data_IF_173509928831
#
_entry.id   IF_173509928831
#
_cell.length_a   1.000
_cell.length_b   1.000
_cell.length_c   1.000
_cell.angle_alpha   90.00
_cell.angle_beta   90.00
_cell.angle_gamma   90.00
#
_symmetry.space_group_name_H-M   'P 1'
#
loop_
_entity.id
_entity.type
_entity.pdbx_description
1 polymer ?
#
# COMPACT_ATOMS: atom_id res chain seq x y z
N UNK A 1 25.81 -10.97 14.01
CA UNK A 1 25.16 -10.89 14.04
C UNK A 1 24.77 -9.34 12.89
N UNK A 2 25.08 -8.78 11.72
CA UNK A 2 24.87 -7.49 11.10
C UNK A 2 23.63 -6.73 12.33
N UNK A 3 23.72 -5.37 12.49
CA UNK A 3 22.38 -4.58 13.16
C UNK A 3 21.56 -4.76 12.08
N UNK A 4 19.84 -4.37 12.58
CA UNK A 4 19.02 -3.99 11.78
C UNK A 4 19.04 -2.41 11.42
N UNK A 5 19.18 -1.71 10.19
CA UNK A 5 19.03 -0.51 10.19
C UNK A 5 17.37 -0.03 9.93
N UNK A 6 16.97 0.42 11.32
CA UNK A 6 15.79 1.17 11.56
C UNK A 6 15.11 2.60 11.20
N UNK A 7 14.10 2.67 10.07
CA UNK A 7 13.81 3.84 9.78
C UNK A 7 12.15 4.47 10.63
N UNK A 8 12.19 5.99 11.09
CA UNK A 8 11.58 6.00 12.34
C UNK A 8 10.94 7.36 11.51
N UNK A 9 9.70 7.30 11.62
CA UNK A 9 8.73 8.16 10.90
C UNK A 9 8.17 8.96 12.13
N UNK A 10 8.72 10.11 12.54
CA UNK A 10 8.17 10.42 13.72
C UNK A 10 6.50 11.29 13.80
N UNK A 11 6.81 12.13 12.47
CA UNK A 11 4.96 12.33 12.14
C UNK A 11 4.04 11.62 11.91
N UNK A 12 4.33 9.73 12.13
CA UNK A 12 3.16 9.10 11.58
C UNK A 12 2.20 9.48 13.10
N UNK A 13 0.90 9.58 12.74
CA UNK A 13 -0.15 9.25 13.32
C UNK A 13 -0.28 10.41 14.58
N UNK A 14 0.13 11.61 13.87
CA UNK A 14 0.17 12.70 14.89
C UNK A 14 1.60 13.08 15.56
N UNK A 15 2.49 12.67 14.84
CA UNK A 15 3.36 12.72 16.14
C UNK A 15 3.86 11.66 16.94
N UNK A 16 3.01 10.60 17.00
CA UNK A 16 3.16 9.17 17.72
C UNK A 16 4.29 8.07 17.36
N UNK A 17 4.65 8.81 15.97
CA UNK A 17 5.92 7.70 15.34
C UNK A 17 6.90 7.76 16.34
N UNK A 18 7.76 8.73 17.31
CA UNK A 18 8.29 8.73 17.98
C UNK A 18 8.18 7.59 19.08
N UNK A 19 6.95 7.72 19.84
CA UNK A 19 6.73 6.36 21.29
C UNK A 19 6.75 5.30 20.43
N UNK A 20 6.52 5.13 19.41
CA UNK A 20 5.86 3.74 18.92
C UNK A 20 7.83 3.20 18.57
N UNK A 21 8.60 4.33 17.71
CA UNK A 21 9.98 4.07 17.52
C UNK A 21 10.70 3.64 19.09
N UNK A 22 10.57 4.51 19.55
CA UNK A 22 11.96 4.10 21.49
C UNK A 22 11.03 2.94 21.69
N UNK A 23 9.68 2.67 21.88
CA UNK A 23 9.07 1.69 22.22
C UNK A 23 9.60 -0.06 21.32
N UNK A 24 9.72 0.01 20.30
CA UNK A 24 10.61 -1.11 18.79
C UNK A 24 12.16 -0.73 19.33
N UNK A 25 12.40 0.16 19.59
CA UNK A 25 14.10 0.15 19.67
C UNK A 25 14.30 -0.64 21.10
N UNK A 26 13.52 -0.50 22.41
CA UNK A 26 13.60 -1.08 23.44
C UNK A 26 13.43 -2.37 23.20
N UNK A 27 12.26 -2.94 22.61
CA UNK A 27 12.05 -4.28 22.63
C UNK A 27 13.16 -5.11 21.38
N UNK A 28 13.64 -4.69 20.74
CA UNK A 28 15.10 -4.85 19.70
C UNK A 28 16.15 -5.23 21.01
N UNK A 29 16.47 -4.63 21.95
CA UNK A 29 17.79 -4.51 22.45
C UNK A 29 16.96 -5.33 23.41
N UNK A 30 16.02 -5.65 24.24
CA UNK A 30 15.54 -6.73 25.13
C UNK A 30 15.93 -7.70 23.75
N UNK A 31 15.52 -8.48 22.86
CA UNK A 31 15.92 -9.28 22.29
C UNK A 31 17.34 -9.24 22.05
N UNK A 32 17.87 -8.77 22.40
CA UNK A 32 19.53 -8.94 21.84
C UNK A 32 19.91 -8.55 20.53
N UNK A 33 19.24 -7.98 19.82
CA UNK A 33 19.05 -7.63 18.64
C UNK A 33 20.02 -6.17 18.22
N UNK A 34 21.02 -5.90 17.63
CA UNK A 34 21.43 -4.49 17.48
C UNK A 34 20.84 -3.70 16.61
N UNK A 35 20.45 -2.72 16.60
CA UNK A 35 20.16 -1.67 15.43
C UNK A 35 21.11 -0.43 15.56
N UNK A 36 20.93 0.02 13.97
CA UNK A 36 21.45 1.49 13.35
C UNK A 36 20.15 2.22 13.05
N UNK A 37 20.38 2.92 13.99
CA UNK A 37 19.31 4.46 13.82
C UNK A 37 19.25 5.18 12.09
N UNK A 38 18.29 5.00 11.02
CA UNK A 38 18.78 5.91 9.96
C UNK A 38 17.58 6.44 9.30
N UNK A 39 16.90 7.10 10.29
CA UNK A 39 16.15 8.00 10.27
C UNK A 39 16.69 9.09 9.69
N UNK A 40 15.68 9.98 8.85
CA UNK A 40 15.95 11.41 8.25
C UNK A 40 15.40 12.54 8.49
N UNK A 41 15.27 13.71 8.26
CA UNK A 41 14.83 14.91 7.84
C UNK A 41 13.77 14.50 6.75
N UNK A 42 14.28 14.15 5.86
CA UNK A 42 13.84 13.83 4.33
C UNK A 42 13.67 12.63 3.85
N UNK A 43 13.19 12.05 2.69
CA UNK A 43 13.22 10.69 2.30
C UNK A 43 15.02 10.66 1.38
N UNK A 44 15.02 11.85 1.14
CA UNK A 44 16.57 11.56 0.49
C UNK A 44 17.71 11.35 1.21
N UNK A 45 17.18 12.11 2.53
CA UNK A 45 18.26 12.18 3.98
C UNK A 45 18.29 10.23 4.19
N UNK A 46 16.83 9.69 4.50
CA UNK A 46 17.09 7.93 4.82
C UNK A 46 17.62 7.74 3.46
N UNK A 47 17.22 7.65 2.23
CA UNK A 47 17.97 7.18 1.04
C UNK A 47 19.76 7.31 1.03
N UNK A 48 20.00 8.09 1.15
CA UNK A 48 21.50 8.41 1.28
C UNK A 48 21.80 7.57 2.85
N UNK A 49 21.43 7.37 4.12
CA UNK A 49 22.06 6.66 5.24
C UNK A 49 22.04 5.51 4.77
N UNK A 50 20.97 4.84 4.05
CA UNK A 50 20.60 3.36 3.90
C UNK A 50 21.85 2.89 2.62
N UNK A 51 22.08 3.80 1.32
CA UNK A 51 22.91 3.46 0.90
C UNK A 51 24.54 3.65 1.62
N UNK A 52 24.20 3.83 2.45
CA UNK A 52 25.85 4.28 2.93
C UNK A 52 25.98 3.19 3.84
N UNK A 53 25.36 2.70 4.15
CA UNK A 53 24.76 1.63 5.46
C UNK A 53 24.30 -0.08 4.91
N UNK A 54 23.89 0.37 3.69
CA UNK A 54 23.11 -1.02 3.25
C UNK A 54 24.33 -2.41 3.66
N UNK A 55 25.53 -2.16 3.03
CA UNK A 55 26.40 -3.55 3.13
C UNK A 55 26.64 -3.78 5.00
N UNK A 56 26.38 -3.24 5.86
CA UNK A 56 26.52 -3.12 7.15
C UNK A 56 25.28 -3.52 8.02
N UNK A 57 24.32 -3.62 7.73
CA UNK A 57 23.04 -4.17 7.78
C UNK A 57 22.13 -5.35 7.24
N UNK A 58 21.85 -6.13 7.78
CA UNK A 58 21.06 -7.06 7.59
C UNK A 58 19.65 -7.64 7.30
N UNK A 59 18.86 -6.13 7.55
CA UNK A 59 17.32 -5.74 6.90
C UNK A 59 17.47 -4.53 7.43
N UNK A 60 15.99 -4.37 7.21
CA UNK A 60 15.40 -3.23 6.89
C UNK A 60 14.12 -2.98 7.77
N UNK A 61 13.95 -1.86 9.08
CA UNK A 61 12.66 -2.01 9.79
C UNK A 61 12.05 -0.60 9.17
N UNK A 62 11.13 -0.63 8.63
CA UNK A 62 10.43 0.90 8.67
C UNK A 62 9.16 0.86 9.70
N UNK A 63 9.36 1.79 10.22
CA UNK A 63 7.97 2.35 11.59
C UNK A 63 7.60 3.55 11.21
N UNK A 64 6.22 3.43 10.65
CA UNK A 64 5.37 4.27 10.42
C UNK A 64 4.57 4.56 10.04
N UNK A 65 3.93 4.47 8.98
CA UNK A 65 2.41 4.09 8.28
C UNK A 65 2.24 4.00 6.92
N UNK A 66 1.69 4.24 5.91
CA UNK A 66 1.95 3.33 4.27
C UNK A 66 3.04 3.90 4.00
N UNK A 67 2.90 5.40 3.60
CA UNK A 67 3.96 6.06 2.94
C UNK A 67 5.52 6.01 3.84
N UNK A 68 5.58 5.36 5.15
CA UNK A 68 6.91 4.89 5.10
C UNK A 68 7.08 3.20 4.90
N UNK A 69 6.24 2.61 4.87
CA UNK A 69 6.29 1.44 4.14
C UNK A 69 6.18 1.06 2.85
N UNK A 70 5.49 2.03 2.13
CA UNK A 70 5.97 2.40 0.54
C UNK A 70 8.05 2.96 0.66
N UNK A 71 8.50 3.61 1.16
CA UNK A 71 9.71 3.82 1.38
C UNK A 71 11.07 2.87 1.34
N UNK A 72 10.60 2.04 2.95
CA UNK A 72 11.09 0.50 2.67
C UNK A 72 10.57 0.03 1.87
N UNK A 73 9.80 -0.83 1.56
CA UNK A 73 9.58 -1.55 0.44
C UNK A 73 10.64 -1.29 -1.01
N UNK A 74 10.91 -0.03 -1.45
CA UNK A 74 11.84 0.92 -2.23
C UNK A 74 13.14 0.24 -1.92
N UNK A 75 13.59 0.20 -0.66
CA UNK A 75 14.81 0.31 -0.15
C UNK A 75 15.20 -0.67 0.17
N UNK A 76 14.28 -1.85 0.47
CA UNK A 76 14.53 -3.18 0.57
C UNK A 76 14.46 -3.79 -0.90
N UNK A 77 13.62 -3.15 -1.65
CA UNK A 77 13.59 -3.88 -2.93
C UNK A 77 15.34 -3.40 -3.65
N UNK A 78 15.91 -2.25 -3.50
CA UNK A 78 17.03 -1.21 -4.15
C UNK A 78 18.49 -2.16 -3.63
N UNK A 79 18.13 -2.24 -2.51
CA UNK A 79 19.19 -3.15 -1.69
C UNK A 79 19.50 -4.34 -1.69
N UNK A 80 18.25 -5.23 -2.10
CA UNK A 80 18.02 -6.30 -1.69
C UNK A 80 18.26 -6.90 0.10
N UNK A 81 17.58 -6.00 0.45
CA UNK A 81 17.25 -6.71 2.11
C UNK A 81 16.25 -7.01 2.89
N UNK A 82 15.90 -7.90 3.38
CA UNK A 82 14.95 -8.44 4.14
C UNK A 82 14.08 -7.26 4.49
N UNK A 83 12.97 -6.98 5.05
CA UNK A 83 11.90 -5.81 5.40
C UNK A 83 11.18 -6.46 6.44
N UNK A 84 11.48 -5.94 7.76
CA UNK A 84 10.57 -5.78 9.14
C UNK A 84 9.53 -4.28 8.67
N UNK A 85 7.64 -4.26 9.29
CA UNK A 85 7.09 -3.61 9.47
C UNK A 85 6.32 -3.61 10.95
N UNK A 86 7.00 -1.83 11.29
CA UNK A 86 5.87 -1.75 12.46
C UNK A 86 5.24 -0.54 12.21
N UNK A 87 3.79 -1.53 12.23
CA UNK A 87 2.75 0.04 12.12
C UNK A 87 2.65 0.99 13.05
N UNK A 88 3.13 2.24 12.74
CA UNK A 88 2.61 3.58 13.31
C UNK A 88 1.56 4.83 12.85
N UNK A 89 1.14 4.55 11.72
CA UNK A 89 -0.27 4.87 11.29
C UNK A 89 -1.15 4.95 11.29
N UNK A 90 -2.52 5.61 10.71
CA UNK A 90 -3.79 5.62 11.27
C UNK A 90 -4.62 4.70 10.09
N UNK A 91 -3.91 4.26 8.59
CA UNK A 91 -4.60 3.11 7.78
C UNK A 91 -3.62 1.86 8.40
N UNK A 92 -2.06 1.89 7.74
CA UNK A 92 -1.35 0.85 8.07
C UNK A 92 -1.98 -0.32 7.30
N UNK A 93 -2.82 0.05 5.64
CA UNK A 93 -3.56 -1.19 4.85
C UNK A 93 -2.67 -2.49 4.18
N UNK A 94 -1.31 -2.09 3.78
CA UNK A 94 -0.49 -3.15 3.64
C UNK A 94 -0.05 -3.93 4.75
N UNK A 95 0.08 -3.71 5.98
CA UNK A 95 0.46 -4.06 7.52
C UNK A 95 -0.58 -5.08 7.45
N UNK A 96 -1.85 -4.76 6.95
CA UNK A 96 -2.98 -5.97 7.50
C UNK A 96 -2.84 -7.06 7.19
N UNK A 97 -2.41 -7.36 5.85
CA UNK A 97 -2.47 -8.36 4.96
C UNK A 97 -1.23 -9.27 5.66
N UNK A 98 0.12 -8.27 5.64
CA UNK A 98 0.84 -9.02 6.20
C UNK A 98 1.07 -9.88 7.79
N UNK A 99 -0.41 -9.88 8.41
CA UNK A 99 -0.10 -10.61 9.58
C UNK A 99 0.51 -9.73 10.79
N UNK A 100 0.81 -8.66 10.30
CA UNK A 100 1.76 -7.65 11.67
C UNK A 100 0.54 -6.84 12.75
N UNK A 101 1.18 -7.14 13.98
CA UNK A 101 0.44 -6.48 14.86
C UNK A 101 0.04 -5.62 14.70
N UNK A 102 -1.17 -4.80 14.85
CA UNK A 102 -0.94 -3.50 14.46
C UNK A 102 -0.90 -2.58 15.19
N UNK A 103 -1.28 -2.61 16.71
CA UNK A 103 -1.61 -1.88 17.99
C UNK A 103 -0.22 -2.39 19.09
N UNK A 104 0.65 -3.67 18.64
CA UNK A 104 1.32 -4.03 19.54
C UNK A 104 2.57 -3.84 19.32
N UNK A 105 3.35 -3.01 19.56
CA UNK A 105 4.62 -2.93 19.35
C UNK A 105 5.32 -4.05 19.23
N UNK A 106 5.76 -4.21 20.52
CA UNK A 106 6.25 -5.15 21.13
C UNK A 106 6.21 -6.16 20.36
N UNK A 107 4.62 -7.14 19.96
CA UNK A 107 4.26 -8.49 19.30
C UNK A 107 5.28 -8.01 17.52
N UNK A 108 4.70 -6.86 17.46
CA UNK A 108 5.62 -6.39 15.66
C UNK A 108 6.95 -6.94 15.39
N UNK A 109 7.72 -6.42 16.78
CA UNK A 109 9.39 -6.68 17.25
C UNK A 109 9.61 -7.85 17.35
N UNK A 110 8.52 -8.45 18.31
CA UNK A 110 8.42 -10.19 18.04
C UNK A 110 8.84 -11.18 16.86
N UNK A 111 7.44 -10.66 16.25
CA UNK A 111 7.19 -11.28 14.58
C UNK A 111 8.60 -11.25 13.75
N UNK A 112 9.14 -9.76 13.84
CA UNK A 112 10.36 -9.92 13.24
C UNK A 112 11.06 -10.82 13.94
N UNK A 113 11.60 -10.23 14.82
CA UNK A 113 13.02 -11.11 15.37
C UNK A 113 12.71 -12.69 15.13
N UNK A 114 11.36 -12.91 14.84
CA UNK A 114 11.27 -14.93 14.98
C UNK A 114 11.33 -15.40 13.48
N UNK A 115 11.41 -14.29 12.63
CA UNK A 115 11.60 -14.89 11.15
C UNK A 115 13.06 -13.78 10.36
N UNK A 116 14.07 -13.33 11.19
CA UNK A 116 15.41 -13.10 10.85
C UNK A 116 15.94 -14.06 9.88
N UNK A 117 15.79 -15.44 10.48
CA UNK A 117 16.76 -16.23 9.86
C UNK A 117 15.65 -17.19 8.48
N UNK A 118 14.62 -16.93 8.61
CA UNK A 118 13.44 -17.32 7.81
C UNK A 118 12.40 -16.61 7.25
N UNK A 119 12.76 -15.43 6.41
CA UNK A 119 11.95 -14.75 6.11
C UNK A 119 11.00 -15.10 5.26
N UNK A 120 9.94 -14.20 5.11
CA UNK A 120 8.63 -15.06 4.01
C UNK A 120 8.84 -14.01 2.91
N UNK A 121 9.19 -14.79 1.57
CA UNK A 121 9.13 -14.46 0.62
C UNK A 121 7.56 -13.88 0.11
N UNK A 122 7.51 -12.62 -0.67
CA UNK A 122 5.99 -12.29 -0.87
C UNK A 122 6.22 -11.69 -2.04
N UNK A 123 5.29 -11.59 -2.96
CA UNK A 123 5.50 -11.01 -4.31
C UNK A 123 4.91 -8.88 -4.42
N UNK A 124 6.00 -8.72 -4.74
CA UNK A 124 5.72 -7.45 -5.19
C UNK A 124 5.33 -6.74 -6.95
N UNK A 125 4.84 -5.69 -6.91
CA UNK A 125 4.29 -4.92 -8.17
C UNK A 125 5.06 -4.06 -8.47
N UNK A 126 6.10 -4.16 -9.77
CA UNK A 126 6.61 -3.08 -10.25
C UNK A 126 5.89 -1.88 -10.99
N UNK A 127 5.94 -1.02 -10.69
CA UNK A 127 4.94 0.49 -11.36
C UNK A 127 5.54 1.16 -12.32
N UNK A 128 5.19 1.36 -13.12
CA UNK A 128 5.61 2.59 -13.89
C UNK A 128 4.35 3.62 -14.02
N UNK A 129 4.73 5.09 -14.15
CA UNK A 129 3.38 5.73 -14.66
C UNK A 129 4.52 6.58 -15.26
N UNK A 130 3.94 7.66 -16.15
CA UNK A 130 4.79 8.56 -16.83
C UNK A 130 5.80 9.65 -16.31
N UNK A 131 5.54 9.84 -14.74
CA UNK A 131 6.37 10.29 -13.62
C UNK A 131 7.50 9.45 -13.20
N UNK A 132 6.94 8.49 -12.68
CA UNK A 132 8.06 7.55 -11.66
C UNK A 132 7.82 6.26 -11.81
N UNK A 133 9.14 5.11 -11.69
CA UNK A 133 9.10 3.79 -11.22
C UNK A 133 9.50 3.74 -9.91
N UNK A 134 8.70 2.40 -9.55
CA UNK A 134 8.41 2.13 -7.92
C UNK A 134 8.18 1.00 -8.14
N UNK A 135 8.67 0.47 -6.69
CA UNK A 135 7.94 -1.18 -5.95
C UNK A 135 6.70 -0.80 -5.03
N UNK A 136 5.42 -1.89 -5.01
CA UNK A 136 4.59 -1.44 -4.25
C UNK A 136 4.34 -2.80 -3.89
N UNK A 137 3.58 -2.95 -2.43
CA UNK A 137 2.76 -4.02 -1.76
C UNK A 137 1.44 -3.38 -2.26
N UNK A 138 1.10 -2.93 -1.71
CA UNK A 138 -0.42 -2.12 -1.63
C UNK A 138 -1.21 -2.23 -3.02
N UNK A 139 -2.38 -1.10 -3.43
CA UNK A 139 -3.10 -1.41 -4.65
C UNK A 139 -2.98 0.21 -5.31
N UNK A 140 -3.15 0.22 -6.49
CA UNK A 140 -2.90 1.60 -7.38
C UNK A 140 -4.43 1.14 -7.66
N UNK A 141 -5.02 2.65 -8.09
CA UNK A 141 -6.58 2.50 -8.83
C UNK A 141 -6.57 4.07 -9.40
N UNK A 142 -7.06 4.26 -10.62
CA UNK A 142 -7.68 5.64 -11.31
C UNK A 142 -9.32 5.45 -11.34
N UNK A 143 -9.67 6.47 -11.00
CA UNK A 143 -11.10 6.99 -11.45
C UNK A 143 -11.72 7.80 -10.19
N UNK A 144 -13.11 7.30 -10.06
CA UNK A 144 -13.82 8.35 -8.52
C UNK A 144 -13.05 8.01 -7.68
N UNK A 145 -12.61 6.38 -7.12
CA UNK A 145 -11.98 6.91 -5.71
C UNK A 145 -10.95 7.31 -5.19
N UNK A 146 -9.54 7.83 -6.48
CA UNK A 146 -8.83 8.80 -6.71
C UNK A 146 -9.15 10.21 -6.23
N UNK A 147 -10.38 10.28 -6.40
CA UNK A 147 -10.89 11.82 -6.69
C UNK A 147 -11.06 11.52 -5.72
N UNK A 148 -11.55 10.71 -4.28
CA UNK A 148 -12.13 10.76 -3.73
C UNK A 148 -11.03 11.06 -2.01
N UNK A 149 -9.85 10.17 -2.56
CA UNK A 149 -8.18 10.33 -1.83
C UNK A 149 -8.12 11.82 -2.19
N UNK A 150 -8.18 12.35 -3.39
CA UNK A 150 -7.61 13.41 -3.18
C UNK A 150 -8.25 14.80 -2.61
N UNK A 151 -9.55 14.23 -2.50
CA UNK A 151 -10.19 15.32 -1.41
C UNK A 151 -9.84 14.83 0.03
N UNK A 152 -10.20 14.06 0.22
CA UNK A 152 -10.00 13.07 1.79
C UNK A 152 -8.93 13.67 2.21
N UNK A 153 -7.52 13.73 1.79
CA UNK A 153 -6.11 14.36 1.86
C UNK A 153 -6.40 16.02 2.07
N UNK A 154 -7.12 16.67 1.44
CA UNK A 154 -7.36 18.25 1.42
C UNK A 154 -8.32 18.63 2.78
N UNK A 155 -9.34 17.33 3.38
CA UNK A 155 -10.04 17.87 4.49
C UNK A 155 -9.52 18.09 5.67
N UNK A 156 -9.53 19.40 6.23
CA UNK A 156 -9.29 19.37 7.53
C UNK A 156 -9.76 18.57 8.60
N UNK A 157 -11.24 18.64 8.26
CA UNK A 157 -12.42 17.61 9.11
C UNK A 157 -13.47 16.94 8.45
N UNK A 158 -14.00 15.90 8.62
CA UNK A 158 -13.06 14.99 9.62
C UNK A 158 -11.82 14.19 8.70
N UNK A 159 -11.13 13.29 9.91
CA UNK A 159 -9.73 13.05 9.53
C UNK A 159 -9.70 11.07 9.95
N UNK A 160 -9.10 10.65 9.58
CA UNK A 160 -8.80 8.79 9.12
C UNK A 160 -9.69 8.92 8.46
N UNK A 161 -10.02 7.66 8.84
CA UNK A 161 -11.64 6.90 7.50
C UNK A 161 -12.28 7.71 7.21
N UNK A 162 -13.44 8.12 8.37
CA UNK A 162 -14.11 8.96 8.02
C UNK A 162 -13.74 10.54 6.95
N UNK A 163 -12.80 10.55 6.56
CA UNK A 163 -12.25 11.63 6.08
C UNK A 163 -12.92 11.07 4.35
N UNK A 164 -12.33 9.76 4.07
CA UNK A 164 -12.67 9.00 2.82
C UNK A 164 -14.37 9.28 2.66
N UNK A 165 -15.09 8.48 3.59
CA UNK A 165 -16.60 8.89 3.71
C UNK A 165 -16.90 10.69 3.12
N UNK A 166 -16.57 10.78 4.31
CA UNK A 166 -17.01 12.81 3.65
C UNK A 166 -16.72 13.05 2.46
N UNK A 167 -15.38 12.56 1.70
CA UNK A 167 -14.85 12.75 0.19
C UNK A 167 -15.28 12.23 -0.54
N UNK A 168 -16.05 10.84 -0.65
CA UNK A 168 -17.13 10.22 -1.38
C UNK A 168 -18.10 10.69 -1.42
N UNK A 169 -19.04 11.35 -0.08
CA UNK A 169 -20.29 12.47 -0.62
C UNK A 169 -19.48 13.56 -1.37
N UNK A 170 -18.82 14.52 -1.06
CA UNK A 170 -18.50 15.76 -1.56
C UNK A 170 -18.56 15.96 -2.90
N UNK A 171 -17.18 13.91 -3.78
CA UNK A 171 -17.20 13.92 -4.67
C UNK A 171 -18.05 13.24 -5.81
N UNK A 172 -19.76 12.73 -5.30
CA UNK A 172 -20.55 11.97 -5.59
C UNK A 172 -21.44 12.95 -6.79
N UNK A 173 -21.68 13.98 -6.54
CA UNK A 173 -21.98 14.73 -8.10
C UNK A 173 -21.00 14.79 -9.42
N UNK A 174 -19.79 14.54 -8.81
CA UNK A 174 -18.90 14.42 -10.16
C UNK A 174 -18.56 12.95 -10.83
N UNK A 175 -19.69 11.85 -9.93
CA UNK A 175 -19.29 10.47 -10.33
C UNK A 175 -20.26 10.16 -11.93
N UNK A 176 -19.56 9.79 -12.61
CA UNK A 176 -19.75 9.29 -13.75
C UNK A 176 -18.56 9.05 -13.95
N UNK A 177 -19.10 7.69 -15.13
CA UNK A 177 -17.90 6.45 -16.13
C UNK A 177 -16.95 7.48 -16.67
N UNK A 178 -15.90 6.81 -16.49
CA UNK A 178 -15.08 7.42 -17.72
C UNK A 178 -14.47 6.53 -18.58
N UNK A 179 -13.85 6.67 -19.54
CA UNK A 179 -13.32 6.06 -20.63
C UNK A 179 -12.06 5.05 -20.43
N UNK A 180 -11.76 3.90 -20.54
CA UNK A 180 -10.61 3.30 -19.89
C UNK A 180 -9.72 1.99 -21.44
N UNK A 181 -8.85 2.30 -21.50
CA UNK A 181 -8.08 0.96 -21.80
C UNK A 181 -7.37 0.57 -21.35
N UNK A 182 -7.31 -0.81 -20.85
CA UNK A 182 -6.96 -2.20 -20.09
C UNK A 182 -6.31 -2.91 -20.65
N UNK A 183 -4.58 -3.59 -20.64
CA UNK A 183 -4.51 -4.29 -21.18
C UNK A 183 -4.10 -5.16 -19.94
N UNK A 184 -3.79 -6.18 -20.00
CA UNK A 184 -3.98 -7.22 -19.41
C UNK A 184 -3.60 -8.57 -19.92
N UNK A 185 -2.06 -9.06 -19.50
CA UNK A 185 -1.84 -10.06 -20.03
C UNK A 185 -1.53 -10.46 -21.84
N UNK A 186 -1.37 -9.02 -22.53
CA UNK A 186 -1.18 -9.10 -23.91
C UNK A 186 -3.04 -9.03 -24.09
N UNK A 187 -4.00 -8.97 -23.48
CA UNK A 187 -5.59 -8.97 -23.90
C UNK A 187 -5.62 -7.19 -23.71
N UNK A 188 -6.13 -7.04 -25.21
CA UNK A 188 -7.01 -5.44 -24.48
C UNK A 188 -7.86 -5.40 -24.57
N UNK A 189 -8.97 -4.67 -24.03
CA UNK A 189 -9.97 -4.01 -23.82
C UNK A 189 -10.69 -2.75 -23.62
N UNK A 190 -11.33 -2.15 -23.98
CA UNK A 190 -11.90 -0.50 -24.13
C UNK A 190 -13.26 -0.77 -23.66
N UNK A 191 -13.86 0.14 -22.58
CA UNK A 191 -14.78 -0.22 -21.59
C UNK A 191 -15.05 1.35 -21.13
N UNK A 192 -16.59 1.67 -20.19
CA UNK A 192 -16.31 2.40 -19.28
C UNK A 192 -16.77 2.27 -17.97
N UNK A 193 -16.26 2.60 -17.51
CA UNK A 193 -16.29 2.58 -15.54
C UNK A 193 -16.17 3.38 -14.15
N UNK A 194 -16.70 3.78 -13.30
CA UNK A 194 -16.65 4.19 -12.73
C UNK A 194 -15.30 4.66 -11.53
N UNK A 195 -14.25 3.11 -11.71
CA UNK A 195 -12.74 3.17 -11.27
C UNK A 195 -12.65 1.72 -12.08
N UNK A 196 -11.18 1.81 -12.16
CA UNK A 196 -10.45 0.37 -12.12
C UNK A 196 -8.47 0.45 -11.78
N UNK A 197 -8.38 -0.69 -11.10
CA UNK A 197 -7.58 -0.61 -10.34
C UNK A 197 -6.64 -2.08 -10.67
N UNK A 198 -5.93 -2.22 -9.60
CA UNK A 198 -4.74 -3.47 -9.75
C UNK A 198 -4.83 -3.43 -7.85
N UNK A 199 -4.79 -4.55 -7.57
CA UNK A 199 -4.48 -5.00 -6.05
C UNK A 199 -3.42 -6.05 -6.29
N UNK A 200 -2.38 -6.13 -4.69
CA UNK A 200 -1.65 -7.29 -4.57
C UNK A 200 -2.01 -7.27 -3.21
N UNK A 201 -3.28 -7.00 -2.43
CA UNK A 201 -3.51 -6.84 -1.32
C UNK A 201 -5.20 -6.96 -0.99
N UNK A 202 -5.40 -7.17 0.20
CA UNK A 202 -6.97 -7.33 -0.04
C UNK A 202 -7.60 -5.89 0.23
N UNK A 203 -6.75 -5.18 1.24
CA UNK A 203 -7.35 -4.40 1.96
C UNK A 203 -7.09 -2.69 1.26
N UNK A 204 -7.46 -2.00 1.37
CA UNK A 204 -7.15 -0.19 0.89
C UNK A 204 -8.10 0.46 1.13
N UNK A 205 -7.69 1.83 1.49
CA UNK A 205 -8.44 2.79 1.89
C UNK A 205 -8.73 2.89 3.08
N UNK A 206 -8.26 2.23 3.95
CA UNK A 206 -8.24 2.34 5.97
C UNK A 206 -9.24 1.25 6.25
N UNK A 207 -9.12 -0.19 5.11
CA UNK A 207 -9.30 -1.25 5.62
C UNK A 207 -10.96 -1.67 4.63
N UNK A 208 -11.04 -1.23 4.06
CA UNK A 208 -12.17 -1.67 3.04
C UNK A 208 -11.18 -3.00 1.94
N UNK A 209 -12.22 -3.92 2.13
CA UNK A 209 -11.85 -5.05 1.34
C UNK A 209 -11.49 -5.07 0.00
N UNK A 210 -10.93 -4.53 -1.04
CA UNK A 210 -11.48 -3.90 -2.23
C UNK A 210 -11.44 -4.85 -3.10
N UNK A 211 -10.35 -6.19 -2.91
CA UNK A 211 -10.55 -7.18 -3.70
C UNK A 211 -10.11 -8.67 -2.24
N UNK A 212 -10.79 -8.87 -1.82
CA UNK A 212 -11.55 -9.88 -0.78
C UNK A 212 -10.37 -11.24 -1.17
N UNK A 213 -10.04 -11.70 -1.90
CA UNK A 213 -9.55 -12.62 -3.05
C UNK A 213 -7.98 -12.60 -3.15
N UNK A 214 -7.57 -11.43 -3.35
CA UNK A 214 -6.13 -11.11 -3.24
C UNK A 214 -5.07 -12.50 -2.52
N UNK A 215 -4.17 -12.74 -2.74
CA UNK A 215 -3.08 -13.29 -2.17
C UNK A 215 -1.64 -13.10 -2.39
N UNK A 216 -0.57 -12.53 -1.60
CA UNK A 216 0.58 -11.54 -1.73
C UNK A 216 1.87 -13.29 -2.16
N UNK A 217 1.25 -14.09 -2.28
CA UNK A 217 2.23 -15.22 -3.11
C UNK A 217 2.48 -15.93 -4.01
N UNK A 218 1.07 -15.21 -4.93
CA UNK A 218 0.24 -16.30 -6.41
C UNK A 218 0.86 -15.97 -6.98
N UNK A 219 1.95 -14.94 -7.37
CA UNK A 219 2.59 -14.42 -8.63
C UNK A 219 1.31 -13.69 -9.30
N UNK A 220 0.44 -13.36 -9.11
CA UNK A 220 -0.49 -12.14 -9.42
C UNK A 220 -1.63 -11.29 -8.87
N UNK A 221 -1.67 -10.62 -9.56
CA UNK A 221 -2.84 -9.41 -9.03
C UNK A 221 -3.72 -9.06 -9.49
N UNK A 222 -4.76 -8.67 -8.69
CA UNK A 222 -6.51 -8.60 -8.90
C UNK A 222 -6.32 -7.30 -9.59
N UNK A 223 -6.81 -7.27 -11.00
CA UNK A 223 -7.49 -6.62 -11.70
C UNK A 223 -8.39 -5.96 -10.98
N UNK A 224 -9.42 -4.89 -10.35
CA UNK A 224 -10.53 -4.34 -10.01
C UNK A 224 -11.31 -3.47 -11.12
N UNK A 225 -12.39 -3.78 -11.43
CA UNK A 225 -13.59 -2.70 -11.63
C UNK A 225 -14.50 -2.53 -11.33
N UNK A 226 -14.72 -1.22 -11.09
CA UNK A 226 -16.63 -0.81 -10.97
C UNK A 226 -17.34 -1.04 -12.39
N UNK A 227 -17.97 -1.40 -12.98
CA UNK A 227 -18.52 -0.89 -14.40
C UNK A 227 -19.48 0.55 -13.88
N UNK A 228 -20.12 0.75 -15.06
CA UNK A 228 -20.97 2.09 -14.88
C UNK A 228 -22.25 1.45 -13.87
N UNK A 229 -22.38 2.64 -13.19
CA UNK A 229 -23.38 2.43 -11.77
C UNK A 229 -23.85 3.98 -11.83
N UNK A 230 -25.28 3.60 -10.92
CA UNK A 230 -26.01 4.85 -10.80
C UNK A 230 -25.55 5.16 -9.49
N UNK A 231 -25.72 6.66 -8.92
CA UNK A 231 -25.39 6.95 -7.65
C UNK A 231 -25.82 6.43 -6.15
N UNK A 232 -27.30 6.08 -6.66
CA UNK A 232 -28.05 4.84 -5.51
C UNK A 232 -27.24 3.83 -5.71
N UNK A 233 -27.10 3.35 -7.00
CA UNK A 233 -26.42 1.54 -6.83
C UNK A 233 -24.81 1.99 -6.04
N UNK A 234 -24.13 2.90 -6.19
CA UNK A 234 -22.73 2.93 -5.71
C UNK A 234 -22.67 3.07 -3.93
N UNK A 235 -23.75 4.01 -3.33
CA UNK A 235 -24.19 3.97 -2.34
C UNK A 235 -24.87 2.70 -1.69
N UNK A 236 -25.33 2.23 -2.27
CA UNK A 236 -26.04 0.90 -1.63
C UNK A 236 -24.11 -0.64 -1.46
N UNK A 237 -23.64 -0.05 -3.08
CA UNK A 237 -22.40 -1.24 -2.94
C UNK A 237 -21.49 -0.87 -1.80
N UNK A 238 -20.60 0.29 -1.68
CA UNK A 238 -20.10 1.20 -0.99
C UNK A 238 -19.79 0.65 -0.01
N UNK A 239 -21.36 0.40 1.51
CA UNK A 239 -21.04 -0.26 2.73
C UNK A 239 -20.04 -1.71 2.63
N UNK A 240 -20.89 -2.37 1.67
CA UNK A 240 -20.36 -3.54 1.14
C UNK A 240 -18.91 -4.12 1.01
N UNK A 241 -18.25 -2.91 0.31
CA UNK A 241 -16.75 -3.28 0.72
C UNK A 241 -16.00 -3.13 1.82
N UNK A 242 -16.47 -2.66 3.04
CA UNK A 242 -16.10 -2.85 4.12
C UNK A 242 -15.96 -4.38 4.53
N UNK A 243 -16.61 -5.28 3.80
CA UNK A 243 -16.95 -6.56 4.26
C UNK A 243 -16.24 -7.63 3.09
N UNK A 244 -16.12 -6.74 2.08
CA UNK A 244 -15.58 -7.40 0.63
C UNK A 244 -16.68 -8.13 0.07
N UNK A 245 -18.12 -7.94 0.08
CA UNK A 245 -19.51 -8.83 -0.06
C UNK A 245 -19.62 -8.11 -1.53
N UNK A 246 -19.15 -6.49 -1.61
CA UNK A 246 -19.72 -5.98 -2.79
C UNK A 246 -19.09 -6.84 -4.32
N UNK A 247 -18.39 -8.04 -4.26
CA UNK A 247 -17.69 -8.80 -5.42
C UNK A 247 -19.03 -9.43 -5.80
N UNK A 248 -19.94 -9.48 -4.72
CA UNK A 248 -21.14 -10.32 -5.46
C UNK A 248 -21.81 -9.54 -6.62
N UNK A 249 -21.87 -8.56 -6.81
CA UNK A 249 -22.47 -7.31 -7.59
C UNK A 249 -21.90 -7.47 -9.08
N UNK A 250 -23.01 -7.93 -10.17
CA UNK A 250 -22.51 -7.73 -11.24
C UNK A 250 -21.98 -6.83 -11.75
N UNK A 251 -21.92 -5.03 -11.06
CA UNK A 251 -21.19 -4.52 -12.19
C UNK A 251 -19.85 -4.15 -11.13
N UNK A 252 -19.52 -5.46 -10.63
CA UNK A 252 -18.04 -5.29 -9.72
C UNK A 252 -17.55 -6.66 -10.63
N UNK A 253 -16.20 -6.45 -11.63
CA UNK A 253 -15.74 -7.16 -12.00
C UNK A 253 -13.99 -7.63 -11.62
N UNK A 254 -13.56 -8.33 -11.04
CA UNK A 254 -12.23 -9.07 -10.21
C UNK A 254 -11.85 -10.00 -11.28
N UNK A 255 -10.38 -9.98 -11.59
CA UNK A 255 -9.62 -11.16 -12.87
C UNK A 255 -8.53 -11.01 -12.62
N UNK A 256 -7.76 -12.06 -12.23
CA UNK A 256 -6.09 -12.21 -11.79
C UNK A 256 -5.42 -11.79 -13.23
N UNK A 257 -3.80 -11.48 -13.03
CA UNK A 257 -3.11 -10.84 -14.37
C UNK A 257 -1.40 -10.92 -13.79
N UNK A 258 -0.84 -11.05 -14.28
CA UNK A 258 0.61 -10.86 -13.78
C UNK A 258 1.36 -9.51 -14.70
N UNK A 259 0.50 -8.83 -15.76
CA UNK A 259 0.83 -7.83 -16.22
C UNK A 259 -0.38 -7.14 -16.95
N UNK A 260 -0.17 -5.38 -15.79
CA UNK A 260 -1.27 -4.80 -15.83
C UNK A 260 -0.84 -3.62 -17.00
N UNK A 261 -1.36 -2.76 -17.71
CA UNK A 261 -1.65 -1.71 -18.05
C UNK A 261 -2.89 -0.91 -18.17
N UNK A 262 -3.27 0.30 -17.32
CA UNK A 262 -4.20 1.06 -17.62
C UNK A 262 -3.71 2.53 -17.88
N UNK A 263 -5.11 2.94 -18.92
CA UNK A 263 -4.99 4.40 -19.45
C UNK A 263 -6.31 4.87 -19.18
N UNK A 264 -6.59 6.13 -19.15
CA UNK A 264 -7.65 6.78 -19.23
C UNK A 264 -7.29 8.51 -19.39
N UNK A 265 -8.47 9.40 -19.61
CA UNK A 265 -8.94 10.58 -20.17
C UNK A 265 -8.33 11.58 -18.91
N UNK A 266 -6.56 11.13 -18.61
CA UNK A 266 -5.72 12.18 -17.42
C UNK A 266 -6.65 12.29 -16.15
N UNK A 267 -6.82 11.37 -15.43
CA UNK A 267 -8.08 11.28 -14.52
C UNK A 267 -6.64 10.51 -13.35
N UNK A 268 -6.82 11.60 -12.43
CA UNK A 268 -5.78 11.01 -10.83
C UNK A 268 -5.91 9.46 -10.46
N UNK A 269 -4.42 9.27 -10.66
CA UNK A 269 -4.21 7.84 -9.93
C UNK A 269 -3.68 7.59 -8.35
N UNK A 270 -4.39 6.85 -7.76
CA UNK A 270 -3.68 7.00 -6.55
C UNK A 270 -2.82 5.52 -6.27
N UNK A 271 -2.01 5.31 -5.21
CA UNK A 271 -1.29 4.30 -4.85
C UNK A 271 -1.24 4.17 -3.16
N UNK A 272 -2.05 3.35 -2.87
CA UNK A 272 -2.31 2.73 -0.69
C UNK A 272 -2.90 4.39 -0.74
N UNK A 273 -3.71 4.88 -1.32
CA UNK A 273 -4.35 6.31 -0.95
C UNK A 273 -3.48 7.69 -0.95
N UNK A 274 -2.68 7.31 -1.95
CA UNK A 274 -1.80 8.87 -1.87
C UNK A 274 -1.65 9.04 -3.55
N UNK A 275 -1.99 10.01 -3.93
CA UNK A 275 -2.06 10.64 -5.51
C UNK A 275 -0.42 10.09 -6.20
N UNK A 276 -0.79 9.58 -7.05
CA UNK A 276 0.99 9.33 -7.84
C UNK A 276 0.85 10.34 -8.86
N UNK A 277 -0.30 10.83 -9.82
CA UNK A 277 -0.12 12.00 -11.16
C UNK A 277 -1.33 11.00 -11.62
N UNK A 278 -1.38 11.87 -13.08
CA UNK A 278 -2.35 10.93 -13.99
C UNK A 278 -2.05 9.44 -14.36
N UNK A 279 -3.00 9.10 -14.90
CA UNK A 279 -2.80 8.28 -15.88
C UNK A 279 -2.18 8.13 -17.37
N UNK A 280 -1.60 7.24 -17.71
CA UNK A 280 -1.14 5.96 -17.59
C UNK A 280 -0.34 5.49 -16.37
N UNK A 281 -0.84 4.24 -16.41
CA UNK A 281 0.33 3.61 -15.28
C UNK A 281 0.41 1.67 -15.98
N UNK A 282 1.33 1.10 -15.41
CA UNK A 282 1.61 -0.03 -15.60
C UNK A 282 2.03 -0.58 -14.05
N UNK A 283 1.77 -1.75 -14.54
CA UNK A 283 1.99 -2.76 -13.30
C UNK A 283 2.51 -4.58 -13.76
N UNK A 284 3.73 -4.59 -13.15
CA UNK A 284 3.72 -5.88 -13.49
C UNK A 284 4.42 -6.70 -12.09
N UNK A 285 3.91 -7.81 -11.90
CA UNK A 285 4.04 -8.87 -10.31
C UNK A 285 5.69 -8.86 -10.63
N UNK A 286 6.52 -9.26 -9.76
CA UNK A 286 7.62 -9.71 -9.62
C UNK A 286 7.33 -11.14 -7.85
N UNK A 287 6.64 -12.34 -8.84
CA UNK A 287 7.10 -13.61 -7.63
C UNK A 287 7.81 -13.50 -6.59
N UNK A 288 7.62 -13.57 -5.35
CA UNK A 288 8.55 -13.74 -4.21
C UNK A 288 10.02 -12.76 -4.50
N UNK A 289 9.11 -11.51 -4.90
CA UNK A 289 10.38 -10.60 -5.08
C UNK A 289 10.73 -9.88 -3.72
N UNK A 290 9.87 -9.65 -2.34
CA UNK A 290 10.70 -9.28 -1.13
C UNK A 290 10.15 -10.31 -0.51
N UNK A 291 11.77 -9.84 0.31
CA UNK A 291 11.69 -10.76 1.47
C UNK A 291 11.40 -10.05 2.75
N UNK A 292 10.39 -10.74 3.48
CA UNK A 292 9.67 -10.40 4.70
C UNK A 292 9.83 -10.43 6.26
N UNK A 293 10.00 -10.16 6.96
CA UNK A 293 10.30 -10.00 8.05
C UNK A 293 9.07 -10.26 9.18
N UNK A 294 7.71 -11.21 8.78
CA UNK A 294 6.77 -11.68 9.18
C UNK A 294 6.12 -13.06 8.75
N UNK A 295 5.51 -13.14 10.00
CA UNK A 295 4.90 -14.72 9.57
C UNK A 295 3.88 -14.77 8.58
#
# INVERSE_FOLDING_TARGET
MKPLGVIINPAANRGRGNEVGERALAAFAEAGIATTNLSGTSQDDIRAKVKASAKEISGLVAIGGDGTSQLGVNLAMEYSLPLGLVPAGSGNDQVRELAVPLTDTSAAVANIVGTLECPREVDVMWVETGYRKFWSLGSISAGFDALCAERANRLVWPKGPNSYVAALFLELPKFKPIAYRLVADGVSREFKAMLCGVANVKNFGGGMKISPQSEITDGEVEVFILHEVSRRKLLEIFPKVYKGEHVSYAEVEIFKASKVRIENDGFPMTCDGEIIGPAPFSVEIKPRGLALLSR
#
